data_IF_062341545369
#
_entry.id   IF_062341545369
#
_cell.length_a   1.000
_cell.length_b   1.000
_cell.length_c   1.000
_cell.angle_alpha   90.00
_cell.angle_beta   90.00
_cell.angle_gamma   90.00
#
_symmetry.space_group_name_H-M   'P 1'
#
loop_
_entity.id
_entity.type
_entity.pdbx_description
1 polymer ?
#
# COMPACT_ATOMS: atom_id res chain seq x y z
N UNK A 1 -27.44 -2.01 -31.37
CA UNK A 1 -26.42 -1.15 -31.22
C UNK A 1 -25.91 -1.08 -29.78
N UNK A 2 -25.51 -2.12 -29.04
CA UNK A 2 -25.33 -2.49 -27.85
C UNK A 2 -24.00 -1.91 -27.34
N UNK A 3 -24.05 -0.72 -26.10
CA UNK A 3 -23.11 -0.16 -25.63
C UNK A 3 -21.36 -1.02 -24.40
N UNK A 4 -21.12 -1.89 -25.45
CA UNK A 4 -20.28 -2.09 -25.37
C UNK A 4 -18.76 -1.55 -24.39
N UNK A 5 -19.20 -0.03 -24.66
CA UNK A 5 -18.05 0.63 -24.20
C UNK A 5 -17.80 1.19 -22.28
N UNK A 6 -18.79 0.94 -21.50
CA UNK A 6 -19.17 1.32 -20.48
C UNK A 6 -18.80 1.09 -19.32
N UNK A 7 -18.66 -1.06 -19.99
CA UNK A 7 -18.58 -2.24 -18.63
C UNK A 7 -16.86 -1.92 -18.22
N UNK A 8 -16.13 -1.47 -19.62
CA UNK A 8 -14.53 -1.71 -18.97
C UNK A 8 -13.90 -0.90 -18.26
N UNK A 9 -14.20 0.56 -18.51
CA UNK A 9 -13.45 1.59 -17.55
C UNK A 9 -13.72 1.25 -16.05
N UNK A 10 -14.81 0.44 -15.18
CA UNK A 10 -15.30 0.74 -14.11
C UNK A 10 -14.29 -0.89 -13.40
N UNK A 11 -13.04 -1.26 -14.75
CA UNK A 11 -12.54 -2.30 -13.66
C UNK A 11 -10.66 -1.27 -13.23
N UNK A 12 -10.54 -0.77 -14.16
CA UNK A 12 -9.08 -0.28 -13.39
C UNK A 12 -8.90 1.36 -12.25
N UNK A 13 -10.33 1.84 -12.44
CA UNK A 13 -10.34 2.78 -11.59
C UNK A 13 -10.51 2.18 -10.35
N UNK A 14 -11.50 1.67 -10.20
CA UNK A 14 -11.45 0.97 -8.95
C UNK A 14 -10.57 -0.05 -8.26
N UNK A 15 -9.80 -0.81 -9.37
CA UNK A 15 -8.21 -1.05 -8.66
C UNK A 15 -7.21 -0.26 -8.28
N UNK A 16 -7.09 0.72 -8.94
CA UNK A 16 -6.14 1.78 -8.12
C UNK A 16 -6.95 3.05 -7.11
N UNK A 17 -7.99 2.87 -6.94
CA UNK A 17 -8.50 3.04 -5.66
C UNK A 17 -8.42 2.17 -5.01
N UNK A 18 -8.78 0.55 -5.24
CA UNK A 18 -8.80 0.25 -3.71
C UNK A 18 -7.13 0.03 -3.48
N UNK A 19 -6.46 0.21 -4.19
CA UNK A 19 -4.56 0.10 -3.71
C UNK A 19 -4.22 1.75 -3.09
N UNK A 20 -4.84 2.73 -3.79
CA UNK A 20 -4.66 4.08 -2.98
C UNK A 20 -4.83 3.53 -1.42
N UNK A 21 -6.43 2.87 -1.17
CA UNK A 21 -7.34 3.08 -0.11
C UNK A 21 -6.09 2.00 0.97
N UNK A 22 -5.13 0.49 0.23
CA UNK A 22 -4.31 0.76 0.59
C UNK A 22 -2.98 0.87 0.91
N UNK A 23 -2.26 1.98 0.33
CA UNK A 23 -1.40 2.90 0.89
C UNK A 23 -1.99 4.02 2.51
N UNK A 24 -3.10 4.65 2.06
CA UNK A 24 -3.42 5.37 3.07
C UNK A 24 -3.72 4.24 4.58
N UNK A 25 -4.26 2.98 4.44
CA UNK A 25 -4.88 2.34 5.26
C UNK A 25 -3.06 2.20 6.30
N UNK A 26 -1.87 1.86 5.64
CA UNK A 26 -0.70 1.10 5.89
C UNK A 26 0.27 2.69 6.59
N UNK A 27 -0.43 4.01 6.36
CA UNK A 27 0.43 4.99 6.61
C UNK A 27 -0.68 5.09 8.19
N UNK A 28 -1.88 5.02 8.27
CA UNK A 28 -2.88 4.84 9.44
C UNK A 28 -2.24 4.16 10.87
N UNK A 29 -2.08 2.74 10.15
CA UNK A 29 -1.45 1.92 10.86
C UNK A 29 -0.33 2.43 11.04
N UNK A 30 0.88 2.88 10.31
CA UNK A 30 2.45 2.98 10.55
C UNK A 30 2.22 4.17 11.72
N UNK A 31 1.10 4.80 11.58
CA UNK A 31 1.17 6.44 12.84
C UNK A 31 0.74 5.66 13.75
N UNK A 32 0.04 4.69 14.00
CA UNK A 32 -0.66 4.17 14.96
C UNK A 32 0.47 3.09 15.69
N UNK A 33 1.04 2.46 14.88
CA UNK A 33 2.06 1.85 15.64
C UNK A 33 3.50 2.68 16.09
N UNK A 34 3.73 3.55 15.51
CA UNK A 34 5.25 4.28 16.23
C UNK A 34 4.40 4.79 17.24
N UNK A 35 2.88 5.61 17.45
CA UNK A 35 2.53 5.65 18.92
C UNK A 35 2.63 4.57 19.92
N UNK A 36 1.96 3.76 19.68
CA UNK A 36 2.13 2.26 20.34
C UNK A 36 3.29 1.67 21.27
N UNK A 37 4.50 1.94 20.02
CA UNK A 37 6.04 1.73 20.88
C UNK A 37 6.03 2.83 21.43
N UNK A 38 5.81 4.38 21.68
CA UNK A 38 6.69 5.45 22.33
C UNK A 38 5.79 4.92 23.30
N UNK A 39 4.54 4.73 23.56
CA UNK A 39 3.53 4.70 25.03
C UNK A 39 3.81 3.23 25.80
N UNK A 40 4.62 2.17 25.33
CA UNK A 40 4.89 1.21 25.67
C UNK A 40 3.85 0.19 25.57
N UNK A 41 3.33 0.26 24.65
CA UNK A 41 2.19 -0.54 24.22
C UNK A 41 2.61 -1.90 23.73
N UNK A 42 2.93 -2.46 24.11
CA UNK A 42 4.10 -3.65 23.10
C UNK A 42 2.70 -4.39 22.39
N UNK A 43 1.63 -4.67 23.27
CA UNK A 43 0.49 -5.71 22.74
C UNK A 43 0.21 -5.00 21.50
N UNK A 44 -0.41 -3.38 21.36
CA UNK A 44 -1.24 -2.88 20.51
C UNK A 44 -0.39 -2.78 19.20
N UNK A 45 1.38 -2.66 19.31
CA UNK A 45 2.25 -2.61 18.68
C UNK A 45 2.40 -3.81 17.96
N UNK A 46 2.27 -4.96 18.34
CA UNK A 46 2.63 -6.25 17.83
C UNK A 46 1.33 -6.37 17.01
N UNK A 47 -0.09 -6.00 17.48
CA UNK A 47 -0.95 -5.83 16.56
C UNK A 47 -0.87 -5.37 15.01
N UNK A 48 -0.45 -3.83 15.28
CA UNK A 48 0.20 -2.89 13.87
C UNK A 48 0.92 -3.44 13.47
N UNK A 49 1.78 -4.42 13.72
CA UNK A 49 2.65 -5.39 13.11
C UNK A 49 2.29 -6.02 11.99
N UNK A 50 1.55 -6.86 12.35
CA UNK A 50 0.88 -7.92 11.77
C UNK A 50 -0.14 -7.17 10.65
N UNK A 51 -1.11 -6.80 11.06
CA UNK A 51 -1.53 -5.56 10.60
C UNK A 51 -1.71 -4.99 8.83
N UNK A 52 0.05 -4.31 9.23
CA UNK A 52 0.84 -3.62 8.04
C UNK A 52 1.05 -4.91 7.15
N UNK A 53 1.71 -5.91 7.93
CA UNK A 53 2.23 -7.15 6.93
C UNK A 53 0.87 -7.05 5.89
N UNK A 54 0.09 -7.17 6.42
CA UNK A 54 -1.32 -8.18 5.74
C UNK A 54 -1.44 -6.93 4.85
N UNK A 55 -1.66 -5.59 5.04
CA UNK A 55 -2.01 -4.53 4.48
C UNK A 55 -0.73 -4.60 2.40
N UNK A 56 0.19 -4.66 3.44
CA UNK A 56 1.11 -4.61 2.32
C UNK A 56 1.38 -5.83 1.39
N UNK A 57 1.16 -6.79 1.49
CA UNK A 57 0.98 -8.39 0.71
C UNK A 57 -0.50 -8.05 0.08
N UNK A 58 -1.41 -7.32 0.52
CA UNK A 58 -2.62 -6.76 -0.63
C UNK A 58 -2.06 -5.61 -1.14
N UNK A 59 -1.42 -4.55 -0.58
CA UNK A 59 -0.96 -3.49 -1.96
C UNK A 59 -0.10 -4.37 -2.88
N UNK A 60 0.62 -5.13 -3.00
CA UNK A 60 1.40 -5.29 -3.89
C UNK A 60 0.82 -6.66 -4.40
N UNK A 61 -0.17 -7.13 -4.06
CA UNK A 61 -1.18 -7.92 -5.21
C UNK A 61 -2.06 -7.16 -6.46
N UNK A 62 -2.54 -5.99 -5.63
CA UNK A 62 -3.03 -5.03 -6.07
C UNK A 62 -2.06 -4.36 -7.21
N UNK A 63 -0.91 -3.64 -6.80
CA UNK A 63 -0.14 -3.04 -7.76
C UNK A 63 0.45 -4.19 -8.82
N UNK A 64 0.81 -5.48 -8.63
CA UNK A 64 0.92 -6.56 -9.78
C UNK A 64 -0.13 -6.62 -10.79
N UNK A 65 -1.71 -6.80 -10.42
CA UNK A 65 -2.74 -6.58 -11.08
C UNK A 65 -3.05 -5.29 -11.55
N UNK A 66 -2.83 -4.34 -11.44
CA UNK A 66 -3.20 -2.99 -11.84
C UNK A 66 -1.43 -2.75 -13.26
N UNK A 67 -0.51 -3.46 -13.08
CA UNK A 67 0.79 -3.37 -14.16
C UNK A 67 0.24 -4.44 -15.04
N UNK A 68 -0.08 -5.34 -15.17
CA UNK A 68 -0.73 -6.70 -15.67
C UNK A 68 -1.99 -5.97 -16.86
N UNK A 69 -2.81 -4.88 -16.29
CA UNK A 69 -3.56 -4.66 -17.17
C UNK A 69 -3.25 -2.94 -17.67
N UNK A 70 -2.25 -2.31 -17.18
CA UNK A 70 -1.44 -1.34 -17.76
C UNK A 70 -0.96 -2.19 -19.15
N UNK A 71 -0.43 -2.71 -18.58
CA UNK A 71 0.61 -3.80 -19.96
C UNK A 71 -0.52 -4.36 -21.03
N UNK A 72 -1.56 -4.97 -20.71
CA UNK A 72 -2.57 -5.68 -21.74
C UNK A 72 -3.60 -4.38 -22.18
N UNK A 73 -3.89 -3.39 -21.69
CA UNK A 73 -4.82 -2.34 -21.86
C UNK A 73 -4.20 -0.79 -22.61
N UNK A 74 -4.77 -0.82 -23.69
CA UNK A 74 -3.78 0.76 -24.52
C UNK A 74 -4.79 2.00 -24.01
N UNK A 75 -5.20 1.75 -22.61
CA UNK A 75 -6.14 2.85 -22.44
C UNK A 75 -5.33 4.54 -21.91
N UNK A 76 -3.78 4.36 -21.47
CA UNK A 76 -3.19 5.14 -21.23
C UNK A 76 -1.90 5.15 -21.92
N UNK A 77 -1.49 5.12 -23.05
CA UNK A 77 -0.55 4.27 -23.86
C UNK A 77 0.97 6.02 -23.45
N UNK A 78 0.65 7.29 -23.41
CA UNK A 78 1.31 8.09 -23.23
C UNK A 78 2.04 8.28 -21.82
N UNK A 79 1.02 7.96 -20.77
CA UNK A 79 1.42 8.47 -19.36
C UNK A 79 1.60 6.40 -19.01
N UNK A 80 1.54 5.62 -19.66
CA UNK A 80 1.91 4.51 -18.56
C UNK A 80 3.11 4.42 -17.95
N UNK A 81 4.49 5.07 -18.11
CA UNK A 81 5.69 5.29 -17.60
C UNK A 81 5.24 5.75 -16.07
N UNK A 82 4.59 7.01 -16.24
CA UNK A 82 4.37 7.77 -15.11
C UNK A 82 3.27 7.06 -14.09
N UNK A 83 2.19 6.61 -14.58
CA UNK A 83 1.60 5.70 -13.66
C UNK A 83 2.15 4.15 -12.88
N UNK A 84 3.01 3.80 -13.77
CA UNK A 84 4.14 2.30 -13.12
C UNK A 84 4.98 3.35 -12.35
N UNK A 85 5.75 4.07 -12.62
CA UNK A 85 6.56 4.73 -11.63
C UNK A 85 5.88 5.26 -10.46
N UNK A 86 4.68 5.74 -10.38
CA UNK A 86 3.58 5.96 -9.26
C UNK A 86 3.45 4.87 -8.21
N UNK A 87 2.87 3.50 -8.87
CA UNK A 87 2.82 2.71 -8.20
C UNK A 87 3.81 1.61 -7.37
N UNK A 88 4.93 2.10 -8.51
CA UNK A 88 6.05 0.95 -7.83
C UNK A 88 6.76 2.45 -6.35
N UNK A 89 6.77 3.46 -6.77
CA UNK A 89 6.76 4.33 -5.58
C UNK A 89 6.02 4.25 -4.21
N UNK A 90 4.68 3.77 -4.72
CA UNK A 90 3.69 3.70 -3.51
C UNK A 90 3.75 2.49 -3.17
N UNK A 91 4.11 1.44 -3.37
CA UNK A 91 4.62 0.01 -3.15
C UNK A 91 6.11 0.07 -2.55
N UNK A 92 6.79 1.07 -2.39
CA UNK A 92 7.79 0.93 -2.28
C UNK A 92 7.91 1.96 -0.86
N UNK A 93 6.71 2.72 -0.72
CA UNK A 93 6.58 3.56 0.86
C UNK A 93 5.44 2.70 1.78
N UNK A 94 5.05 1.53 0.97
CA UNK A 94 4.44 0.84 1.83
C UNK A 94 5.57 -0.19 2.64
N UNK A 95 6.67 -0.70 2.14
CA UNK A 95 7.35 -1.47 2.39
C UNK A 95 8.16 -0.74 3.57
N UNK A 96 8.36 0.44 3.33
CA UNK A 96 9.29 1.60 3.79
C UNK A 96 8.58 1.28 5.83
N UNK A 97 7.42 1.78 5.74
CA UNK A 97 6.12 1.75 6.75
C UNK A 97 6.59 0.50 7.08
N UNK A 98 6.46 -1.09 6.99
CA UNK A 98 6.92 -1.74 7.38
C UNK A 98 8.26 -2.77 7.70
N UNK A 99 8.88 -1.91 7.04
CA UNK A 99 10.17 -2.12 7.59
C UNK A 99 10.38 -1.73 8.74
N UNK A 100 10.06 -0.38 8.74
CA UNK A 100 10.32 0.48 9.76
C UNK A 100 9.70 0.07 11.63
N UNK A 101 8.57 -0.22 10.90
CA UNK A 101 7.76 -0.97 12.30
C UNK A 101 8.91 -1.82 13.21
N UNK A 102 9.18 -2.89 12.06
CA UNK A 102 9.93 -4.04 12.32
C UNK A 102 11.34 -4.31 12.64
N UNK A 103 11.83 -2.71 12.38
CA UNK A 103 13.15 -2.22 12.83
C UNK A 103 13.45 -2.02 14.69
N UNK A 104 11.94 -1.27 14.73
CA UNK A 104 11.53 -1.06 16.28
C UNK A 104 11.18 -2.45 17.05
N UNK A 105 10.94 -3.36 16.18
CA UNK A 105 10.43 -4.62 17.30
C UNK A 105 11.83 -5.21 17.75
N UNK A 106 12.37 -5.66 16.25
CA UNK A 106 14.07 -6.13 16.77
C UNK A 106 14.78 -5.22 17.62
N UNK A 107 15.30 -4.15 17.52
CA UNK A 107 16.21 -3.17 17.63
C UNK A 107 15.77 -2.63 19.01
N UNK A 108 14.33 -2.33 19.29
CA UNK A 108 13.82 -2.03 20.60
C UNK A 108 14.86 -0.87 21.13
N UNK A 109 14.76 0.22 20.46
CA UNK A 109 15.80 1.50 21.00
C UNK A 109 14.89 1.94 21.90
N UNK A 110 15.54 2.64 23.28
CA UNK A 110 15.64 3.19 24.31
C UNK A 110 15.14 4.58 23.41
N UNK A 111 14.47 5.22 23.21
CA UNK A 111 13.84 6.63 22.45
C UNK A 111 13.58 7.63 24.06
N UNK A 112 14.92 8.51 24.56
CA UNK A 112 14.59 9.79 25.63
C UNK A 112 13.68 10.72 25.18
N UNK A 113 13.26 10.63 25.99
CA UNK A 113 11.60 11.81 25.28
C UNK A 113 11.75 13.56 26.04
#
# INVERSE_FOLDING_TARGET
>A
MEFHILKKKIGIEKQIDDFLDQVSEAGLLFKSGVDNFLKNRIESFQEKIQHIIETEHRGDFLRRGLEEMLYRQTLIPESRGDVLELLENMDSLLDRFKGALWRFDIERPEICG
#
